data_IF_692760974964
#
_entry.id   IF_692760974964
#
_cell.length_a   1.000
_cell.length_b   1.000
_cell.length_c   1.000
_cell.angle_alpha   90.00
_cell.angle_beta   90.00
_cell.angle_gamma   90.00
#
_symmetry.space_group_name_H-M   'P 1'
#
loop_
_entity.id
_entity.type
_entity.pdbx_description
1 polymer ?
#
# COMPACT_ATOMS: atom_id res chain seq x y z
N UNK A 1 2.59 -71.49 -20.33
CA UNK A 1 1.79 -70.66 -19.69
C UNK A 1 0.35 -70.99 -20.00
N UNK A 2 -0.77 -71.59 -19.18
CA UNK A 2 -1.69 -72.33 -19.25
C UNK A 2 -2.68 -71.15 -19.56
N UNK A 3 -3.67 -71.72 -20.16
CA UNK A 3 -5.06 -70.60 -20.43
C UNK A 3 -5.67 -69.75 -20.05
N UNK A 4 -6.26 -70.49 -18.63
CA UNK A 4 -6.14 -70.04 -17.56
C UNK A 4 -5.40 -68.89 -16.62
N UNK A 5 -4.09 -68.96 -16.72
CA UNK A 5 -3.11 -68.46 -16.38
C UNK A 5 -3.31 -66.88 -16.83
N UNK A 6 -3.09 -67.09 -18.33
CA UNK A 6 -3.55 -65.96 -19.56
C UNK A 6 -4.50 -64.84 -19.24
N UNK A 7 -5.57 -65.47 -18.97
CA UNK A 7 -6.98 -64.99 -18.18
C UNK A 7 -6.99 -64.62 -16.93
N UNK A 8 -6.46 -65.01 -15.89
CA UNK A 8 -6.06 -64.46 -14.60
C UNK A 8 -5.15 -63.20 -14.95
N UNK A 9 -4.07 -63.38 -15.19
CA UNK A 9 -3.41 -62.15 -15.46
C UNK A 9 -3.99 -60.93 -16.07
N UNK A 10 -4.66 -61.01 -17.29
CA UNK A 10 -5.29 -59.94 -18.57
C UNK A 10 -6.68 -59.39 -17.06
N UNK A 11 -6.96 -60.14 -16.94
CA UNK A 11 -8.45 -59.83 -15.86
C UNK A 11 -7.58 -58.78 -14.51
N UNK A 12 -6.79 -59.59 -13.57
CA UNK A 12 -5.87 -58.78 -12.91
C UNK A 12 -5.40 -57.31 -13.42
N UNK A 13 -5.19 -57.25 -14.46
CA UNK A 13 -4.55 -55.98 -15.06
C UNK A 13 -5.53 -54.84 -15.39
N UNK A 14 -6.66 -55.52 -15.43
CA UNK A 14 -7.81 -54.99 -16.30
C UNK A 14 -8.34 -54.20 -14.89
N UNK A 15 -8.72 -55.38 -13.84
CA UNK A 15 -9.07 -54.87 -12.61
C UNK A 15 -8.24 -53.59 -11.94
N UNK A 16 -6.91 -53.32 -11.58
CA UNK A 16 -5.96 -52.29 -11.56
C UNK A 16 -6.17 -50.86 -12.54
N UNK A 17 -6.67 -51.07 -13.87
CA UNK A 17 -7.17 -49.95 -14.09
C UNK A 17 -8.02 -49.01 -14.02
N UNK A 18 -9.14 -50.42 -14.01
CA UNK A 18 -10.94 -49.58 -13.66
C UNK A 18 -10.58 -49.52 -12.20
N UNK A 19 -9.19 -49.68 -11.24
CA UNK A 19 -9.88 -49.15 -9.76
C UNK A 19 -8.43 -47.88 -9.63
N UNK A 20 -7.58 -47.66 -10.51
CA UNK A 20 -6.89 -46.29 -10.88
C UNK A 20 -7.89 -45.38 -11.43
N UNK A 21 -8.75 -45.67 -12.92
CA UNK A 21 -9.87 -44.93 -13.17
C UNK A 21 -10.63 -44.10 -11.71
N UNK A 22 -11.14 -45.17 -10.84
CA UNK A 22 -12.02 -44.84 -10.40
C UNK A 22 -11.50 -43.63 -9.30
N UNK A 23 -10.42 -44.12 -8.73
CA UNK A 23 -9.38 -42.74 -7.64
C UNK A 23 -9.20 -41.42 -8.33
N UNK A 24 -9.10 -41.41 -9.96
CA UNK A 24 -8.80 -40.31 -10.85
C UNK A 24 -10.49 -39.44 -10.81
N UNK A 25 -11.34 -40.38 -11.04
CA UNK A 25 -12.86 -39.13 -11.14
C UNK A 25 -12.95 -38.91 -9.89
N UNK A 26 -12.75 -39.84 -8.73
CA UNK A 26 -12.65 -39.17 -7.01
C UNK A 26 -12.06 -37.91 -6.82
N UNK A 27 -11.12 -38.05 -7.38
CA UNK A 27 -10.31 -36.64 -7.29
C UNK A 27 -10.59 -35.57 -8.11
N UNK A 28 -11.02 -35.76 -9.18
CA UNK A 28 -11.49 -34.53 -10.23
C UNK A 28 -12.90 -34.10 -9.77
N UNK A 29 -13.47 -34.97 -8.90
CA UNK A 29 -15.37 -34.67 -8.60
C UNK A 29 -14.75 -33.84 -7.32
N UNK A 30 -14.19 -34.17 -6.47
CA UNK A 30 -14.09 -33.98 -5.87
C UNK A 30 -13.54 -32.33 -5.28
N UNK A 31 -12.61 -32.08 -6.59
CA UNK A 31 -11.83 -30.59 -6.25
C UNK A 31 -12.84 -30.03 -6.94
N UNK A 32 -13.45 -30.16 -7.91
CA UNK A 32 -14.89 -29.64 -8.30
C UNK A 32 -15.95 -29.37 -7.48
N UNK A 33 -16.22 -30.21 -6.55
CA UNK A 33 -16.96 -30.03 -5.33
C UNK A 33 -16.53 -28.69 -4.70
N UNK A 34 -14.96 -28.57 -4.30
CA UNK A 34 -14.76 -27.84 -3.26
C UNK A 34 -14.51 -26.43 -4.00
N UNK A 35 -14.37 -26.47 -5.19
CA UNK A 35 -14.39 -25.35 -6.06
C UNK A 35 -15.70 -24.22 -6.67
N UNK A 36 -17.09 -25.17 -6.44
CA UNK A 36 -17.77 -24.73 -7.01
C UNK A 36 -19.39 -24.31 -5.83
N UNK A 37 -18.91 -24.06 -4.62
CA UNK A 37 -20.06 -23.56 -3.70
C UNK A 37 -19.45 -21.84 -3.83
N UNK A 38 -19.22 -21.40 -5.02
CA UNK A 38 -19.70 -19.77 -5.25
C UNK A 38 -21.48 -19.84 -5.71
N UNK A 39 -22.16 -20.07 -4.53
CA UNK A 39 -23.31 -19.83 -4.85
C UNK A 39 -23.92 -18.58 -4.59
N UNK A 40 -24.75 -18.17 -5.96
CA UNK A 40 -25.99 -17.08 -6.15
C UNK A 40 -27.15 -17.23 -4.72
N UNK A 41 -26.81 -15.98 -4.09
CA UNK A 41 -28.20 -15.47 -3.94
C UNK A 41 -28.03 -14.00 -3.96
N UNK A 42 -29.14 -13.09 -4.80
CA UNK A 42 -30.43 -12.88 -4.20
C UNK A 42 -30.74 -11.96 -2.89
N UNK A 43 -30.58 -10.37 -3.52
CA UNK A 43 -31.72 -9.76 -2.95
C UNK A 43 -32.37 -8.97 -1.97
N UNK A 44 -32.17 -8.14 -1.39
CA UNK A 44 -33.36 -7.24 -0.53
C UNK A 44 -32.59 -6.55 0.20
N UNK A 45 -32.73 -5.23 0.53
CA UNK A 45 -32.96 -4.96 1.90
C UNK A 45 -32.00 -3.14 2.22
N UNK A 46 -33.22 -2.42 1.97
CA UNK A 46 -32.92 -0.97 1.62
C UNK A 46 -33.10 -0.61 3.41
N UNK A 47 -32.45 0.60 3.66
CA UNK A 47 -32.57 1.49 4.75
C UNK A 47 -31.47 2.56 5.48
N UNK A 48 -31.40 3.78 5.03
CA UNK A 48 -31.33 4.75 5.68
C UNK A 48 -29.90 4.87 6.87
N UNK A 49 -29.09 5.48 6.24
CA UNK A 49 -29.12 7.57 7.08
C UNK A 49 -29.02 7.90 8.06
N UNK A 50 -28.13 9.35 8.02
CA UNK A 50 -27.87 9.91 9.70
C UNK A 50 -26.26 10.07 9.98
N UNK A 51 -25.28 11.02 9.85
CA UNK A 51 -25.61 11.94 10.08
C UNK A 51 -25.15 12.16 11.91
N UNK A 52 -24.13 12.65 12.28
CA UNK A 52 -23.60 13.65 13.66
C UNK A 52 -22.12 13.75 13.95
N UNK A 53 -21.21 14.75 13.58
CA UNK A 53 -20.95 15.83 14.15
C UNK A 53 -21.02 15.99 15.22
N UNK A 54 -19.39 16.51 15.97
CA UNK A 54 -18.94 16.93 16.97
C UNK A 54 -17.58 17.64 16.49
N UNK A 55 -17.21 18.67 16.13
CA UNK A 55 -17.23 19.96 16.93
C UNK A 55 -16.14 19.98 17.96
N UNK A 56 -15.18 20.70 18.23
CA UNK A 56 -14.03 20.72 19.20
C UNK A 56 -13.60 22.19 18.49
N UNK A 57 -13.54 23.28 19.57
CA UNK A 57 -12.96 24.20 19.37
C UNK A 57 -11.61 24.29 20.27
N UNK A 58 -10.70 25.40 20.14
CA UNK A 58 -10.28 26.39 20.90
C UNK A 58 -8.40 25.39 21.42
N UNK A 59 -7.33 26.62 21.59
CA UNK A 59 -7.17 27.58 21.81
C UNK A 59 -5.33 27.63 21.04
N UNK A 60 -4.64 28.56 20.80
CA UNK A 60 -4.46 29.90 21.43
C UNK A 60 -3.73 29.95 22.62
N UNK A 61 -2.40 30.05 22.13
CA UNK A 61 -1.62 30.35 23.34
C UNK A 61 -0.05 31.00 23.04
N UNK A 62 0.33 32.14 23.09
CA UNK A 62 1.49 32.31 22.85
C UNK A 62 2.55 32.18 23.76
N UNK A 63 3.92 32.41 23.96
CA UNK A 63 4.73 32.83 24.32
C UNK A 63 5.91 32.68 24.27
N UNK A 64 6.65 34.15 23.77
CA UNK A 64 7.57 34.56 24.58
C UNK A 64 7.82 34.80 25.68
N UNK A 65 9.54 35.20 26.06
CA UNK A 65 10.33 36.33 26.21
C UNK A 65 12.06 35.80 25.92
N UNK A 66 12.83 36.99 25.46
CA UNK A 66 13.29 37.64 26.61
C UNK A 66 14.52 37.98 25.86
N UNK A 67 14.69 39.38 26.80
CA UNK A 67 15.59 40.50 26.04
C UNK A 67 17.00 40.03 26.56
N UNK A 68 18.23 40.25 25.85
CA UNK A 68 19.33 40.59 25.98
C UNK A 68 19.76 41.92 25.57
N UNK A 69 20.18 43.32 26.56
CA UNK A 69 20.69 44.55 26.07
C UNK A 69 22.26 44.20 26.10
N UNK A 70 22.97 44.74 25.33
CA UNK A 70 24.43 44.89 25.35
C UNK A 70 25.00 46.45 24.06
N UNK A 71 24.79 47.62 25.33
CA UNK A 71 25.61 48.58 25.05
C UNK A 71 27.28 48.48 24.48
N UNK A 72 27.41 49.26 23.24
CA UNK A 72 28.49 49.67 23.03
C UNK A 72 28.67 51.15 21.94
N UNK A 73 29.28 51.77 22.74
CA UNK A 73 30.04 53.44 22.08
C UNK A 73 30.40 53.74 20.79
N UNK A 74 30.38 54.11 20.12
CA UNK A 74 31.51 54.36 19.02
C UNK A 74 31.15 55.47 17.86
N UNK A 75 31.23 56.98 18.19
CA UNK A 75 31.43 58.08 17.17
C UNK A 75 31.83 57.97 15.49
N UNK A 76 31.16 58.55 14.64
CA UNK A 76 31.36 59.66 13.38
C UNK A 76 30.38 59.74 12.93
N UNK A 77 30.02 60.79 12.23
CA UNK A 77 28.83 61.68 11.41
C UNK A 77 29.19 61.34 9.79
N UNK A 78 28.82 60.45 9.37
CA UNK A 78 29.03 60.47 7.65
C UNK A 78 27.35 60.52 7.25
N UNK A 79 27.51 61.38 6.22
CA UNK A 79 25.85 61.71 5.05
C UNK A 79 26.27 60.63 4.95
N UNK A 80 24.97 60.13 4.48
CA UNK A 80 24.45 59.61 3.30
C UNK A 80 23.15 59.41 3.12
N UNK A 81 23.14 58.91 2.10
CA UNK A 81 21.85 59.44 1.13
C UNK A 81 20.62 58.79 1.60
N UNK A 82 19.21 59.66 0.79
CA UNK A 82 18.26 58.84 0.88
C UNK A 82 17.35 57.61 0.12
N UNK A 83 17.79 56.91 1.14
CA UNK A 83 17.18 55.04 0.41
C UNK A 83 16.31 54.96 0.23
N UNK A 84 15.59 55.13 -0.97
CA UNK A 84 14.32 54.58 -1.60
C UNK A 84 13.54 53.39 -0.58
N UNK A 85 12.58 53.67 -0.20
CA UNK A 85 11.96 52.71 0.70
C UNK A 85 11.81 51.22 0.21
N UNK A 86 12.36 50.31 0.93
CA UNK A 86 13.02 49.08 0.44
C UNK A 86 11.54 48.50 0.72
N UNK A 87 10.74 47.88 -0.32
CA UNK A 87 9.84 47.29 -0.56
C UNK A 87 9.42 46.21 1.20
N UNK A 88 8.28 46.87 1.12
CA UNK A 88 8.19 46.24 2.61
C UNK A 88 7.45 44.85 2.62
N UNK A 89 8.05 44.10 3.21
CA UNK A 89 7.85 42.35 2.75
C UNK A 89 6.40 42.43 2.77
N UNK A 90 5.93 41.46 1.72
CA UNK A 90 3.89 41.30 2.13
C UNK A 90 3.84 40.80 3.30
N UNK A 91 3.08 41.32 3.92
CA UNK A 91 2.03 40.63 5.21
C UNK A 91 1.00 39.79 5.21
N UNK A 92 0.98 38.48 5.10
CA UNK A 92 -0.11 37.60 5.00
C UNK A 92 -1.10 38.04 6.18
N UNK A 93 -2.25 38.25 5.91
CA UNK A 93 -3.53 37.65 6.80
C UNK A 93 -3.98 39.34 7.34
N UNK A 94 -3.58 40.54 6.86
CA UNK A 94 -4.18 41.84 7.03
C UNK A 94 -5.77 42.24 6.37
N UNK A 95 -6.09 41.13 5.70
CA UNK A 95 -7.28 41.63 4.51
C UNK A 95 -7.47 41.98 3.32
N UNK A 96 -5.87 42.26 3.17
CA UNK A 96 -5.80 43.49 1.81
C UNK A 96 -4.68 42.52 0.85
N UNK A 97 -4.88 42.19 -0.12
CA UNK A 97 -3.83 42.02 -0.85
C UNK A 97 -2.91 43.06 -1.56
N UNK A 98 -1.64 42.55 -1.13
CA UNK A 98 -0.92 43.73 -1.36
C UNK A 98 0.04 43.10 -2.46
N UNK A 99 0.78 43.96 -3.18
CA UNK A 99 1.78 43.85 -4.00
C UNK A 99 2.61 42.85 -3.78
N UNK A 100 2.44 41.40 -4.38
CA UNK A 100 3.49 40.12 -4.22
C UNK A 100 3.10 39.18 -3.51
N UNK A 101 1.66 39.84 -3.30
CA UNK A 101 0.59 38.68 -2.58
C UNK A 101 -0.10 37.74 -3.62
N UNK A 102 -0.68 36.50 -3.52
CA UNK A 102 -1.19 35.74 -4.43
C UNK A 102 -2.60 35.70 -3.74
N UNK A 103 -2.79 35.19 -2.19
CA UNK A 103 -4.05 35.30 -1.55
C UNK A 103 -3.94 36.15 -0.43
N UNK A 104 -5.00 36.50 0.37
CA UNK A 104 -5.25 36.54 1.85
C UNK A 104 -5.94 35.72 2.79
N UNK A 105 -6.82 34.52 2.00
CA UNK A 105 -7.69 33.42 2.52
C UNK A 105 -7.74 32.44 1.70
N UNK A 106 -8.16 31.29 2.02
CA UNK A 106 -8.21 30.34 1.31
C UNK A 106 -9.49 30.40 -0.16
N UNK A 107 -10.24 31.78 0.24
CA UNK A 107 -11.27 32.02 -1.15
C UNK A 107 -10.31 32.73 -2.13
N UNK A 108 -9.68 33.40 -1.90
CA UNK A 108 -8.60 34.18 -2.87
C UNK A 108 -8.34 33.35 -3.94
N UNK A 109 -7.86 31.76 -3.82
CA UNK A 109 -7.57 30.59 -4.26
C UNK A 109 -8.61 30.09 -5.04
N UNK A 110 -8.21 30.54 -6.64
CA UNK A 110 -9.01 29.65 -7.73
C UNK A 110 -9.62 28.41 -8.01
N UNK A 111 -8.89 27.93 -6.98
CA UNK A 111 -9.26 26.04 -7.23
C UNK A 111 -9.22 25.38 -5.88
N UNK A 112 -10.38 24.98 -6.09
CA UNK A 112 -10.87 23.59 -4.82
C UNK A 112 -9.90 22.78 -4.48
N UNK A 113 -9.17 23.17 -3.11
CA UNK A 113 -7.73 21.53 -2.79
C UNK A 113 -6.80 22.97 -2.90
N UNK A 114 -6.52 24.03 -3.04
CA UNK A 114 -5.67 25.20 -2.63
C UNK A 114 -5.98 25.89 -1.24
N UNK A 115 -5.04 25.95 -0.43
CA UNK A 115 -4.91 26.50 0.95
C UNK A 115 -4.27 28.04 0.58
N UNK A 116 -4.31 29.14 1.26
CA UNK A 116 -3.21 29.76 1.30
C UNK A 116 -2.58 30.06 2.41
N UNK A 117 -1.59 30.13 2.08
CA UNK A 117 -0.31 29.67 3.17
C UNK A 117 0.87 30.73 2.64
N UNK A 118 1.45 31.67 3.96
CA UNK A 118 2.68 32.53 3.69
C UNK A 118 2.30 33.18 1.85
N UNK A 119 1.22 34.31 1.78
CA UNK A 119 0.79 34.57 0.20
C UNK A 119 0.50 33.91 -0.66
N UNK A 120 0.51 32.95 -1.04
CA UNK A 120 0.30 31.58 -1.52
C UNK A 120 -0.57 30.79 -1.76
N UNK A 121 -1.00 30.20 -2.73
CA UNK A 121 -2.21 29.67 -2.98
C UNK A 121 -1.14 28.13 -2.33
N UNK A 122 -0.96 27.12 -1.81
CA UNK A 122 -0.49 26.03 -1.49
C UNK A 122 -1.44 24.70 -1.40
N UNK A 123 -1.26 23.87 -2.47
CA UNK A 123 -1.81 22.68 -2.61
C UNK A 123 -2.40 22.36 -0.93
N UNK A 124 -3.93 21.88 -0.87
CA UNK A 124 -4.13 21.50 0.50
C UNK A 124 -3.71 20.31 0.51
N UNK A 125 -2.82 19.76 1.31
CA UNK A 125 -2.12 18.35 2.22
C UNK A 125 -3.72 17.77 2.24
N UNK A 126 -3.25 16.90 0.89
CA UNK A 126 -3.87 15.32 0.91
C UNK A 126 -4.48 14.77 2.30
N UNK A 127 -5.34 14.20 2.09
CA UNK A 127 -5.10 13.79 3.88
C UNK A 127 -4.40 12.56 3.47
N UNK A 128 -3.79 11.70 4.41
CA UNK A 128 -3.00 10.53 4.72
C UNK A 128 -3.96 9.56 4.20
N UNK A 129 -3.84 8.72 3.33
CA UNK A 129 -4.92 7.66 2.92
C UNK A 129 -5.29 6.89 4.33
N UNK A 130 -6.41 6.40 4.28
CA UNK A 130 -6.27 5.74 6.00
C UNK A 130 -5.62 4.31 5.77
N UNK A 131 -5.49 3.74 6.62
CA UNK A 131 -5.11 2.33 7.47
C UNK A 131 -6.21 1.18 7.06
N UNK A 132 -6.22 0.35 6.77
CA UNK A 132 -7.61 -0.43 5.97
C UNK A 132 -6.86 -1.86 7.30
N UNK A 133 -7.34 -1.14 8.47
CA UNK A 133 -7.40 -2.59 9.68
C UNK A 133 -8.06 -3.69 9.43
N UNK A 134 -8.98 -3.82 8.27
CA UNK A 134 -9.79 -5.41 8.30
C UNK A 134 -9.33 -6.08 7.04
N UNK A 135 -7.67 -5.38 6.31
CA UNK A 135 -7.34 -6.30 5.75
C UNK A 135 -5.81 -6.96 6.57
N UNK A 136 -5.42 -8.10 5.83
CA UNK A 136 -4.16 -8.22 6.59
C UNK A 136 -3.39 -9.24 5.42
N UNK A 137 -1.90 -9.32 5.57
CA UNK A 137 -1.06 -10.08 4.77
C UNK A 137 -1.05 -11.32 5.31
N UNK A 138 -1.68 -12.22 5.20
CA UNK A 138 -1.44 -13.65 5.17
C UNK A 138 -0.76 -14.27 4.55
N UNK A 139 -0.10 -14.04 3.88
CA UNK A 139 1.39 -14.69 3.13
C UNK A 139 2.10 -14.13 2.56
N UNK A 140 3.19 -14.50 2.05
CA UNK A 140 4.39 -14.00 1.44
C UNK A 140 5.05 -15.14 1.14
N UNK A 141 4.85 -15.60 -0.55
CA UNK A 141 5.29 -16.75 -1.10
C UNK A 141 6.40 -15.83 -1.61
N UNK A 142 7.81 -16.52 -1.15
CA UNK A 142 9.41 -16.30 -1.90
C UNK A 142 9.59 -17.31 -3.56
N UNK A 143 10.72 -16.29 -3.88
CA UNK A 143 11.38 -16.58 -5.08
C UNK A 143 12.56 -16.15 -4.57
N UNK A 144 14.17 -17.17 -4.84
CA UNK A 144 15.22 -16.60 -5.52
C UNK A 144 15.11 -15.95 -6.77
N UNK A 145 15.78 -14.89 -6.76
CA UNK A 145 16.05 -13.78 -7.91
C UNK A 145 17.28 -13.02 -8.19
N UNK A 146 18.03 -13.33 -9.30
CA UNK A 146 19.10 -12.06 -9.40
C UNK A 146 18.45 -10.78 -9.32
N UNK A 147 18.86 -10.09 -8.97
CA UNK A 147 18.56 -8.67 -8.95
C UNK A 147 19.96 -7.45 -9.22
N UNK A 148 20.09 -7.31 -9.90
CA UNK A 148 20.97 -6.17 -10.41
C UNK A 148 22.22 -6.89 -10.68
N UNK A 149 23.13 -8.30 -10.50
CA UNK A 149 24.10 -8.88 -10.65
C UNK A 149 24.14 -9.29 -8.63
N UNK A 150 23.37 -9.04 -7.70
CA UNK A 150 23.29 -9.65 -6.30
C UNK A 150 21.69 -10.65 -6.35
N UNK A 151 22.33 -12.24 -6.26
CA UNK A 151 20.91 -12.95 -5.70
C UNK A 151 20.31 -12.30 -4.32
N UNK A 152 19.19 -12.95 -4.42
CA UNK A 152 18.39 -12.38 -3.00
C UNK A 152 17.23 -12.63 -2.82
N UNK A 153 16.20 -13.07 -1.79
CA UNK A 153 15.35 -12.73 -1.28
C UNK A 153 14.08 -11.84 -2.48
N UNK A 154 13.35 -12.66 -2.99
CA UNK A 154 11.89 -11.61 -3.55
C UNK A 154 10.51 -12.23 -3.37
N UNK A 155 9.80 -11.02 -3.12
CA UNK A 155 8.35 -11.80 -3.34
C UNK A 155 7.59 -11.89 -4.63
N UNK A 156 6.94 -13.15 -4.66
CA UNK A 156 6.52 -13.19 -5.62
C UNK A 156 4.94 -13.51 -5.47
N UNK A 157 4.32 -13.92 -4.28
CA UNK A 157 2.90 -13.91 -4.33
C UNK A 157 2.78 -12.67 -3.27
N UNK A 158 1.79 -11.94 -2.80
CA UNK A 158 1.24 -11.61 -1.69
C UNK A 158 -0.14 -11.91 -1.64
N UNK A 159 -0.45 -12.62 -0.42
CA UNK A 159 -1.74 -13.37 -0.47
C UNK A 159 -2.48 -12.30 0.99
N UNK A 160 -3.57 -11.71 0.31
CA UNK A 160 -4.57 -10.68 1.31
C UNK A 160 -5.52 -11.09 1.94
N UNK A 161 -6.04 -10.94 2.85
CA UNK A 161 -7.26 -11.62 3.82
C UNK A 161 -7.61 -10.43 4.03
N UNK A 162 -9.26 -10.86 3.68
CA UNK A 162 -10.31 -9.79 4.14
C UNK A 162 -10.89 -10.50 5.61
N UNK A 163 -10.36 -9.77 6.68
CA UNK A 163 -11.15 -9.85 7.74
C UNK A 163 -12.13 -8.87 8.41
N UNK A 164 -12.43 -8.02 7.37
CA UNK A 164 -13.67 -7.32 7.91
C UNK A 164 -15.07 -7.65 7.31
N UNK A 165 -15.90 -6.86 8.26
CA UNK A 165 -17.49 -7.59 8.28
C UNK A 165 -18.30 -7.56 6.76
N UNK A 166 -17.56 -6.93 5.57
CA UNK A 166 -18.16 -6.88 4.13
C UNK A 166 -16.62 -7.29 3.30
N UNK A 167 -17.68 -7.23 2.26
CA UNK A 167 -16.67 -6.91 1.13
C UNK A 167 -15.65 -6.03 0.53
N UNK A 168 -14.37 -6.18 0.47
CA UNK A 168 -13.46 -5.18 -0.30
C UNK A 168 -13.60 -5.21 -1.37
N UNK A 169 -14.28 -4.06 -2.22
CA UNK A 169 -13.66 -3.73 -3.86
C UNK A 169 -12.23 -2.67 -4.30
N UNK A 170 -12.47 -2.86 -5.02
CA UNK A 170 -11.05 -1.95 -5.57
C UNK A 170 -10.78 -2.38 -7.04
N UNK A 171 -10.76 -1.01 -7.10
CA UNK A 171 -10.13 -1.07 -9.29
C UNK A 171 -9.29 0.01 -9.07
N UNK A 172 -8.25 -0.50 -9.39
CA UNK A 172 -6.70 0.36 -9.94
C UNK A 172 -5.70 -0.04 -10.12
N UNK A 173 -4.31 0.54 -9.70
CA UNK A 173 -3.16 -0.05 -8.95
C UNK A 173 -2.83 0.03 -7.96
N UNK A 174 -2.03 -1.30 -7.30
CA UNK A 174 -1.63 -1.35 -6.06
C UNK A 174 -0.59 -0.79 -5.99
N UNK A 175 0.38 0.14 -4.94
CA UNK A 175 1.99 0.35 -5.03
C UNK A 175 2.06 -0.23 -3.55
N UNK A 176 3.02 -1.24 -4.02
CA UNK A 176 3.79 -2.01 -3.07
C UNK A 176 5.23 -1.49 -2.35
N UNK A 177 5.24 -1.08 -1.58
CA UNK A 177 6.65 -0.69 -1.07
C UNK A 177 6.98 -1.44 0.17
N UNK A 178 8.43 -2.67 0.28
CA UNK A 178 8.76 -3.22 1.17
C UNK A 178 10.22 -2.29 1.40
N UNK A 179 9.96 -2.25 2.52
CA UNK A 179 11.56 -1.53 3.77
C UNK A 179 12.30 -2.59 4.69
N UNK A 180 13.11 -3.11 3.83
CA UNK A 180 14.49 -4.07 4.64
C UNK A 180 15.22 -3.21 5.02
N UNK A 181 15.50 -2.76 6.38
CA UNK A 181 16.58 -2.13 7.47
C UNK A 181 16.79 -0.92 6.59
N UNK A 182 17.47 -0.27 6.09
CA UNK A 182 17.65 1.27 5.36
C UNK A 182 17.45 1.10 3.80
N UNK A 183 17.02 0.00 3.24
CA UNK A 183 16.15 0.24 2.30
C UNK A 183 14.83 -0.07 1.94
N UNK A 184 14.35 0.40 0.57
CA UNK A 184 13.24 0.56 0.60
C UNK A 184 13.14 -0.11 -1.28
N UNK A 185 12.25 -0.93 -1.81
CA UNK A 185 11.43 -1.19 -2.79
C UNK A 185 10.44 -0.84 -3.18
N UNK A 186 9.75 -0.21 -4.20
CA UNK A 186 8.78 0.27 -4.55
C UNK A 186 8.61 0.22 -6.35
N UNK A 187 7.13 -1.06 -6.23
CA UNK A 187 6.79 -0.99 -7.31
C UNK A 187 5.23 -0.53 -7.64
N UNK A 188 4.47 -0.59 -8.75
CA UNK A 188 3.18 -0.72 -9.10
C UNK A 188 2.68 -1.89 -9.55
N UNK A 189 1.32 -2.21 -9.42
CA UNK A 189 0.91 -3.23 -10.01
C UNK A 189 0.46 -2.49 -11.34
N UNK A 190 -0.38 -3.53 -12.39
CA UNK A 190 -1.04 -3.33 -13.40
C UNK A 190 -2.55 -2.90 -12.99
N UNK A 191 -3.53 -2.24 -13.35
CA UNK A 191 -4.51 -1.76 -12.93
C UNK A 191 -5.21 -3.44 -12.90
N UNK A 192 -6.16 -3.49 -12.02
CA UNK A 192 -6.68 -4.64 -11.32
C UNK A 192 -8.16 -4.58 -10.75
N UNK A 193 -8.76 -5.09 -11.08
CA UNK A 193 -10.39 -5.35 -10.24
C UNK A 193 -10.14 -6.78 -9.31
N UNK A 194 -10.52 -6.11 -8.24
CA UNK A 194 -10.54 -6.75 -6.93
C UNK A 194 -11.81 -6.89 -5.93
N UNK A 195 -12.01 -7.90 -5.98
CA UNK A 195 -13.27 -8.05 -4.70
C UNK A 195 -12.78 -9.20 -3.44
N UNK A 196 -12.54 -9.02 -3.05
CA UNK A 196 -12.53 -9.86 -1.42
C UNK A 196 -13.16 -10.00 -0.46
N UNK A 197 -13.65 -10.74 -0.69
CA UNK A 197 -15.50 -11.47 0.26
C UNK A 197 -14.92 -11.36 1.88
N UNK A 198 -16.19 -11.22 2.29
CA UNK A 198 -15.40 -11.27 3.70
C UNK A 198 -15.02 -12.93 4.31
N UNK A 199 -13.31 -12.85 4.68
CA UNK A 199 -13.04 -14.24 5.47
C UNK A 199 -12.30 -14.82 4.61
N UNK A 200 -12.46 -14.14 2.96
CA UNK A 200 -11.33 -14.83 2.24
C UNK A 200 -10.02 -14.02 1.77
N UNK A 201 -9.77 -14.85 1.08
CA UNK A 201 -8.23 -14.21 0.08
C UNK A 201 -8.05 -13.67 -0.99
N UNK A 202 -7.49 -12.88 -1.88
CA UNK A 202 -6.55 -12.78 -3.26
C UNK A 202 -5.33 -12.92 -2.87
N UNK A 203 -5.06 -12.61 -4.08
CA UNK A 203 -4.09 -13.00 -4.48
C UNK A 203 -3.18 -11.83 -5.34
N UNK A 204 -1.74 -11.12 -4.98
CA UNK A 204 -1.37 -10.18 -6.62
C UNK A 204 0.13 -11.42 -7.03
N UNK A 205 -0.14 -11.23 -7.66
CA UNK A 205 0.83 -12.06 -8.88
C UNK A 205 1.98 -11.64 -9.29
N UNK A 206 3.29 -11.90 -9.73
CA UNK A 206 4.22 -11.39 -10.24
C UNK A 206 4.11 -11.07 -11.66
N UNK A 207 3.05 -11.28 -12.43
CA UNK A 207 1.95 -10.61 -13.68
C UNK A 207 1.55 -9.56 -13.60
N UNK A 208 1.38 -9.16 -12.50
CA UNK A 208 0.31 -8.20 -12.13
C UNK A 208 1.05 -6.84 -11.85
N UNK A 209 2.60 -7.50 -11.77
CA UNK A 209 3.44 -6.19 -11.37
C UNK A 209 4.07 -5.22 -12.71
N UNK A 210 3.99 -4.08 -12.95
CA UNK A 210 4.37 -3.38 -13.55
C UNK A 210 6.08 -2.53 -13.10
N UNK A 211 6.75 -3.79 -13.66
CA UNK A 211 8.16 -3.94 -13.73
C UNK A 211 9.02 -4.51 -14.68
N UNK A 212 9.58 -3.51 -15.67
CA UNK A 212 9.99 -4.09 -16.73
C UNK A 212 10.48 -5.06 -16.81
N UNK A 213 11.25 -5.99 -16.80
CA UNK A 213 12.12 -7.74 -16.85
C UNK A 213 11.60 -7.72 -15.39
N UNK A 214 11.36 -7.15 -14.58
CA UNK A 214 12.01 -7.88 -12.96
C UNK A 214 10.17 -8.11 -12.30
N UNK A 215 9.49 -8.48 -12.39
CA UNK A 215 7.95 -8.72 -11.70
C UNK A 215 7.75 -9.00 -10.63
N UNK A 216 8.47 -8.49 -9.97
CA UNK A 216 8.51 -8.90 -8.41
C UNK A 216 9.38 -8.03 -7.65
N UNK A 217 8.70 -7.50 -6.33
CA UNK A 217 9.48 -7.64 -5.20
C UNK A 217 11.02 -7.71 -4.92
N UNK A 218 11.72 -7.31 -5.04
CA UNK A 218 13.21 -7.36 -4.18
C UNK A 218 13.05 -7.14 -2.35
N UNK A 219 13.39 -8.26 -1.81
CA UNK A 219 13.37 -8.03 -0.05
C UNK A 219 14.50 -8.10 0.35
N UNK A 220 15.60 -7.94 -0.33
CA UNK A 220 17.57 -7.89 0.19
C UNK A 220 17.88 -9.46 0.09
N UNK A 221 19.18 -9.45 0.51
CA UNK A 221 19.65 -10.60 0.31
C UNK A 221 20.72 -10.85 1.98
N UNK A 222 19.67 -10.29 2.80
CA UNK A 222 20.37 -10.04 4.21
C UNK A 222 19.16 -10.76 5.18
N UNK A 223 19.48 -12.02 5.66
CA UNK A 223 18.37 -12.55 7.00
C UNK A 223 18.58 -11.30 7.99
N UNK A 224 17.59 -11.90 8.82
CA UNK A 224 17.21 -11.47 10.38
C UNK A 224 17.41 -9.62 10.21
N UNK A 225 16.64 -9.22 9.22
CA UNK A 225 16.97 -7.59 9.11
C UNK A 225 15.11 -7.68 9.11
N UNK A 226 14.48 -6.28 9.89
CA UNK A 226 13.13 -6.00 9.63
C UNK A 226 13.38 -5.50 8.93
N UNK A 227 11.62 -6.06 8.17
CA UNK A 227 10.92 -6.19 6.75
C UNK A 227 9.41 -5.31 7.06
N UNK A 228 9.35 -4.29 6.75
CA UNK A 228 7.75 -3.90 6.54
C UNK A 228 7.00 -3.69 4.92
N UNK A 229 6.39 -4.53 4.84
CA UNK A 229 5.35 -4.46 3.36
C UNK A 229 4.24 -3.47 3.97
N UNK A 230 4.12 -2.64 2.96
CA UNK A 230 2.69 -1.59 2.53
C UNK A 230 2.27 -1.67 1.41
N UNK A 231 0.99 -1.84 1.29
CA UNK A 231 -0.21 -1.98 -0.14
C UNK A 231 -0.86 -0.79 0.19
N UNK A 232 -0.75 0.12 -1.12
CA UNK A 232 -1.51 0.96 -1.18
C UNK A 232 -2.43 0.77 -2.38
N UNK A 233 -3.71 1.39 -2.00
CA UNK A 233 -4.82 1.19 -2.60
C UNK A 233 -5.28 2.93 -3.04
N UNK A 234 -4.82 3.79 -3.37
CA UNK A 234 -4.68 4.62 -3.83
C UNK A 234 -5.64 5.32 -2.54
N UNK A 235 -6.70 6.05 -3.18
CA UNK A 235 -7.45 6.52 -1.92
C UNK A 235 -8.29 6.06 -1.24
N UNK A 236 -8.58 5.14 -1.59
CA UNK A 236 -8.63 3.31 -0.55
C UNK A 236 -8.49 3.50 0.69
N UNK A 237 -6.72 3.78 0.67
CA UNK A 237 -5.91 3.42 2.10
C UNK A 237 -4.70 2.73 1.72
N UNK A 238 -4.58 2.35 2.73
CA UNK A 238 -3.63 1.36 2.94
C UNK A 238 -3.54 -0.19 4.10
N UNK A 239 -2.81 -1.47 3.06
CA UNK A 239 -2.29 -2.57 3.94
C UNK A 239 -0.85 -2.10 4.86
N UNK A 240 -0.54 -2.63 6.14
CA UNK A 240 1.33 -2.36 6.43
C UNK A 240 1.08 -3.79 6.98
N UNK A 241 2.05 -4.33 6.81
CA UNK A 241 2.52 -5.77 7.76
C UNK A 241 3.96 -5.42 7.77
N UNK A 242 4.36 -5.40 9.05
CA UNK A 242 5.95 -6.12 9.73
C UNK A 242 6.20 -6.99 10.20
N UNK A 243 7.59 -7.68 9.41
CA UNK A 243 7.81 -9.24 10.22
C UNK A 243 9.44 -8.94 10.31
N UNK A 244 9.97 -9.86 10.57
CA UNK A 244 11.30 -10.17 10.09
C UNK A 244 11.47 -11.39 9.23
N UNK A 245 12.62 -11.02 8.48
CA UNK A 245 12.91 -11.86 7.41
C UNK A 245 13.58 -12.58 7.97
N UNK A 246 13.40 -14.35 8.25
CA UNK A 246 14.09 -15.27 9.08
C UNK A 246 15.05 -15.71 8.11
N UNK A 247 16.21 -16.32 8.40
CA UNK A 247 16.71 -17.00 7.62
C UNK A 247 17.13 -17.73 7.11
N UNK A 248 15.76 -18.74 7.64
CA UNK A 248 15.40 -19.69 7.03
C UNK A 248 14.80 -19.72 5.64
N UNK A 249 13.96 -18.50 5.40
CA UNK A 249 12.99 -17.72 4.36
C UNK A 249 14.89 -17.94 3.01
N UNK A 250 15.89 -17.69 3.16
CA UNK A 250 16.87 -17.79 2.70
C UNK A 250 16.90 -18.94 1.98
N UNK A 251 17.30 -20.17 2.98
CA UNK A 251 17.84 -21.42 3.27
C UNK A 251 16.72 -22.56 2.34
N UNK A 252 15.32 -21.74 2.47
CA UNK A 252 14.04 -22.33 1.51
C UNK A 252 14.35 -22.34 0.53
N UNK A 253 14.39 -20.97 0.33
CA UNK A 253 14.11 -20.72 -1.23
C UNK A 253 16.07 -20.92 -1.93
N UNK A 254 16.57 -21.37 -1.82
CA UNK A 254 18.48 -21.60 -2.02
C UNK A 254 18.67 -20.20 -2.47
N UNK A 255 19.15 -19.07 -1.78
CA UNK A 255 19.32 -18.02 -1.59
C UNK A 255 20.36 -17.51 -0.97
N UNK A 256 20.83 -18.61 -0.23
CA UNK A 256 22.23 -19.04 0.92
C UNK A 256 23.12 -19.65 0.06
#
# INVERSE_FOLDING_TARGET
MDRDTIIAVVLGIGLFFAIFALFGILAVTGYFYVSGSAGQDANNGAGQASLAAASGNAASDANAPAVKADSNVGASPSVQPSESPKPKAPVCGNSVIESGEVCETDADCDNAGKLCKSCKCEDKPKPAAPKLDKLALSGIFFDCKNYNGKRGLSAKIFTVENNGDSDFTYSGRIDINATIGDWTDTVSTLAMDITAKTGKTFDIYPKDIDRQGNPFVFLGNKANVPMTIRLSFGDKGYLEDSRQLAFQNFMDNGCA
#
